data_IF_512652560498
#
_entry.id   IF_512652560498
#
_cell.length_a   1.000
_cell.length_b   1.000
_cell.length_c   1.000
_cell.angle_alpha   90.00
_cell.angle_beta   90.00
_cell.angle_gamma   90.00
#
_symmetry.space_group_name_H-M   'P 1'
#
loop_
_entity.id
_entity.type
_entity.pdbx_description
1 polymer ?
#
# COMPACT_ATOMS: atom_id res chain seq x y z
N UNK A 1 14.86 2.63 -6.45
CA UNK A 1 14.78 1.30 -5.71
C UNK A 1 13.87 1.10 -4.63
N UNK A 2 13.46 -0.11 -4.23
CA UNK A 2 12.73 -0.33 -3.01
C UNK A 2 13.74 -1.01 -1.84
N UNK A 3 13.71 0.38 -1.01
CA UNK A 3 15.09 0.31 0.04
C UNK A 3 14.63 -0.62 1.06
N UNK A 4 13.54 -0.93 1.11
CA UNK A 4 12.89 -2.04 1.95
C UNK A 4 12.87 -3.49 1.91
N UNK A 5 13.13 -3.70 0.81
CA UNK A 5 13.11 -5.09 -0.06
C UNK A 5 14.09 -6.14 1.41
N UNK A 6 14.66 -6.41 1.87
CA UNK A 6 15.46 -6.88 3.28
C UNK A 6 14.31 -7.15 4.33
N UNK A 7 13.96 -6.14 4.43
CA UNK A 7 12.91 -5.90 5.53
C UNK A 7 11.58 -6.63 5.13
N UNK A 8 11.12 -6.34 4.09
CA UNK A 8 9.61 -6.85 3.73
C UNK A 8 9.68 -8.46 3.52
N UNK A 9 11.50 -8.91 3.03
CA UNK A 9 11.09 -10.06 2.95
C UNK A 9 11.60 -10.99 3.93
N UNK A 10 12.26 -10.12 5.28
CA UNK A 10 12.30 -11.26 6.49
C UNK A 10 10.33 -11.32 7.23
N UNK A 11 9.59 -10.19 7.14
CA UNK A 11 8.37 -9.94 7.62
C UNK A 11 7.44 -10.88 6.64
N UNK A 12 7.30 -10.57 5.65
CA UNK A 12 5.95 -11.13 4.73
C UNK A 12 7.23 -12.28 3.97
N UNK A 13 8.44 -12.60 3.84
CA UNK A 13 8.85 -14.09 2.73
C UNK A 13 9.16 -13.06 1.49
N UNK A 14 10.17 -14.34 1.22
CA UNK A 14 10.99 -14.07 -0.34
C UNK A 14 9.58 -13.64 -1.45
N UNK A 15 9.91 -12.45 -1.87
CA UNK A 15 9.29 -12.02 -3.18
C UNK A 15 9.93 -11.33 -4.05
N UNK A 16 9.77 -10.77 -5.14
CA UNK A 16 9.78 -9.50 -5.87
C UNK A 16 9.00 -8.54 -5.04
N UNK A 17 9.19 -7.89 -4.46
CA UNK A 17 8.70 -6.46 -3.94
C UNK A 17 8.14 -5.59 -4.34
N UNK A 18 7.88 -4.93 -5.07
CA UNK A 18 7.52 -3.47 -5.54
C UNK A 18 6.82 -2.87 -5.10
N UNK A 19 7.05 -1.61 -5.00
CA UNK A 19 6.35 -0.27 -4.25
C UNK A 19 5.34 0.41 -5.53
N UNK A 20 4.00 0.02 -5.16
CA UNK A 20 3.22 0.69 -6.11
C UNK A 20 2.13 1.62 -5.32
N UNK A 21 1.69 2.13 -6.21
CA UNK A 21 0.70 3.53 -6.03
C UNK A 21 -0.41 3.87 -6.92
N UNK A 22 -1.66 4.33 -6.24
CA UNK A 22 -3.36 3.85 -7.05
C UNK A 22 -3.93 4.79 -6.11
N UNK A 23 -5.31 4.86 -7.33
CA UNK A 23 -6.09 5.15 -5.96
C UNK A 23 -6.97 4.19 -5.83
N UNK A 24 -7.49 4.92 -4.70
CA UNK A 24 -8.81 3.80 -4.08
C UNK A 24 -9.69 4.66 -3.52
N UNK A 25 -11.20 3.81 -3.19
CA UNK A 25 -11.90 4.84 -2.23
C UNK A 25 -11.39 4.14 -0.85
N UNK A 26 -11.44 5.04 0.33
CA UNK A 26 -11.15 4.48 1.73
C UNK A 26 -12.51 5.28 2.43
N UNK A 27 -12.66 4.28 3.17
CA UNK A 27 -14.06 4.45 4.32
C UNK A 27 -12.88 4.67 5.57
N UNK A 28 -13.21 6.02 6.15
CA UNK A 28 -13.23 6.81 7.10
C UNK A 28 -14.03 6.32 8.29
N UNK A 29 -13.50 6.02 9.33
CA UNK A 29 -14.01 6.23 10.55
C UNK A 29 -15.64 7.21 11.03
N UNK A 30 -15.19 8.00 10.65
CA UNK A 30 -16.70 9.02 10.65
C UNK A 30 -18.00 8.43 9.68
N UNK A 31 -17.65 7.47 8.59
CA UNK A 31 -18.68 6.69 7.89
C UNK A 31 -18.10 7.44 6.51
N UNK A 32 -17.27 8.65 6.11
CA UNK A 32 -17.42 8.64 4.78
C UNK A 32 -16.92 7.86 3.89
N UNK A 33 -16.73 8.43 2.67
CA UNK A 33 -16.27 7.60 1.66
C UNK A 33 -15.61 8.59 0.88
N UNK A 34 -14.02 8.30 0.64
CA UNK A 34 -13.36 9.35 -0.02
C UNK A 34 -12.34 8.39 -1.33
N UNK A 35 -12.26 9.35 -1.97
CA UNK A 35 -10.60 8.46 -2.92
C UNK A 35 -9.46 9.69 -2.99
N UNK A 36 -8.63 8.69 -2.26
CA UNK A 36 -7.14 8.58 -1.92
C UNK A 36 -6.26 7.98 -2.59
N UNK A 37 -4.80 8.76 -2.99
CA UNK A 37 -4.23 8.14 -3.30
C UNK A 37 -3.36 6.87 -1.97
N UNK A 38 -3.25 5.89 -2.68
CA UNK A 38 -2.47 4.62 -1.76
C UNK A 38 -1.22 4.33 -2.10
N UNK A 39 -0.55 3.99 -1.15
CA UNK A 39 1.46 3.73 -1.65
C UNK A 39 1.18 2.26 -0.77
N UNK A 40 1.58 1.39 -1.35
CA UNK A 40 1.61 0.13 -0.90
C UNK A 40 3.18 -0.83 -1.32
N UNK A 41 3.46 -1.71 -0.76
CA UNK A 41 4.46 -3.07 -1.35
C UNK A 41 3.09 -4.52 -1.77
N UNK A 42 3.75 -4.72 -3.05
CA UNK A 42 3.60 -5.91 -3.63
C UNK A 42 4.39 -6.93 -3.53
N UNK A 43 3.92 -8.59 -3.47
CA UNK A 43 4.74 -9.30 -4.14
C UNK A 43 4.00 -10.46 -4.78
N UNK A 44 4.06 -10.83 -5.76
CA UNK A 44 3.58 -12.07 -6.48
C UNK A 44 3.09 -12.93 -5.44
N UNK A 45 2.38 -13.36 -5.17
CA UNK A 45 1.67 -14.76 -4.37
C UNK A 45 1.68 -14.76 -2.97
N UNK A 46 2.51 -13.33 -2.83
CA UNK A 46 1.67 -13.06 -1.15
C UNK A 46 0.88 -11.61 -1.09
N UNK A 47 0.59 -11.13 -2.11
CA UNK A 47 -0.62 -10.11 -2.37
C UNK A 47 0.26 -8.35 -1.74
N UNK A 48 -0.91 -7.44 -1.49
CA UNK A 48 -0.60 -5.96 -0.96
C UNK A 48 -0.57 -6.10 0.51
N UNK A 49 0.70 -4.97 0.64
CA UNK A 49 1.15 -4.68 2.02
C UNK A 49 1.34 -3.54 2.49
N UNK A 50 1.28 -3.05 3.48
CA UNK A 50 1.66 -2.04 4.21
C UNK A 50 1.25 -1.06 3.16
N UNK A 51 -0.36 -0.81 3.26
CA UNK A 51 -1.28 0.12 2.95
C UNK A 51 -0.94 1.73 3.47
N UNK A 52 -0.13 2.54 2.95
CA UNK A 52 -0.44 3.97 3.46
C UNK A 52 -1.10 4.81 2.79
N UNK A 53 -1.97 5.34 3.29
CA UNK A 53 -2.89 6.54 2.73
C UNK A 53 -2.26 8.04 2.69
N UNK A 54 -2.04 8.65 1.91
CA UNK A 54 -1.46 9.98 1.43
C UNK A 54 -2.75 10.60 1.32
N UNK A 55 -2.94 12.18 1.95
CA UNK A 55 -3.08 13.17 2.26
C UNK A 55 -2.60 13.77 0.93
N UNK A 56 -3.50 14.86 0.35
CA UNK A 56 -4.91 14.89 1.05
C UNK A 56 -5.83 14.29 0.20
N UNK A 57 -7.00 13.97 0.79
CA UNK A 57 -8.49 12.91 0.54
C UNK A 57 -8.20 13.95 -1.17
N UNK A 58 -8.64 13.47 -2.27
CA UNK A 58 -9.07 13.99 -3.57
C UNK A 58 -10.35 14.54 -3.76
N UNK A 59 -11.33 13.94 -2.86
CA UNK A 59 -12.85 14.19 -3.20
C UNK A 59 -12.69 15.62 -2.41
#
# INVERSE_FOLDING_TARGET
>A
GVHDRTRLKKLYGKGRWRKLKGFATVRLPDDTIHKAELHWYEAHGIGRRELKLKLPLLD
#
